data_IF_993885465000
#
_entry.id   IF_993885465000
#
_cell.length_a   1.000
_cell.length_b   1.000
_cell.length_c   1.000
_cell.angle_alpha   90.00
_cell.angle_beta   90.00
_cell.angle_gamma   90.00
#
_symmetry.space_group_name_H-M   'P 1'
#
loop_
_entity.id
_entity.type
_entity.pdbx_description
1 polymer ?
#
# COMPACT_ATOMS: atom_id res chain seq x y z
N UNK A 1 -33.58 16.33 -7.13
CA UNK A 1 -32.43 15.22 -6.45
C UNK A 1 -33.01 14.45 -4.91
N UNK A 2 -33.74 13.46 -4.69
CA UNK A 2 -33.49 12.65 -3.10
C UNK A 2 -32.58 12.12 -2.87
N UNK A 3 -32.11 12.79 -1.88
CA UNK A 3 -31.04 12.35 -1.38
C UNK A 3 -31.61 10.65 -0.60
N UNK A 4 -31.80 9.92 -1.58
CA UNK A 4 -31.54 8.52 -0.98
C UNK A 4 -30.41 8.29 0.17
N UNK A 5 -31.10 8.36 1.35
CA UNK A 5 -29.75 8.30 2.43
C UNK A 5 -29.58 6.66 2.82
N UNK A 6 -30.40 6.28 2.74
CA UNK A 6 -30.45 4.63 2.96
C UNK A 6 -29.75 4.28 2.24
N UNK A 7 -29.70 4.36 0.52
CA UNK A 7 -28.90 3.48 -0.20
C UNK A 7 -27.38 3.94 0.04
N UNK A 8 -27.26 5.08 0.07
CA UNK A 8 -25.88 5.95 0.47
C UNK A 8 -25.15 5.52 1.96
N UNK A 9 -25.99 4.90 3.05
CA UNK A 9 -25.24 4.69 4.04
C UNK A 9 -25.28 2.79 3.39
N UNK A 10 -25.92 2.53 3.00
CA UNK A 10 -25.45 0.87 2.72
C UNK A 10 -23.77 0.74 2.02
N UNK A 11 -24.00 1.73 0.63
CA UNK A 11 -22.91 1.62 -0.26
C UNK A 11 -21.62 2.33 0.73
N UNK A 12 -21.66 2.86 1.82
CA UNK A 12 -20.81 3.80 2.43
C UNK A 12 -20.05 2.63 3.71
N UNK A 13 -20.98 1.78 3.87
CA UNK A 13 -20.82 0.88 4.83
C UNK A 13 -20.28 -0.44 4.19
N UNK A 14 -20.63 -0.39 2.83
CA UNK A 14 -19.89 -1.73 1.96
C UNK A 14 -18.43 -1.42 1.48
N UNK A 15 -18.39 -0.65 1.33
CA UNK A 15 -17.07 0.39 1.04
C UNK A 15 -16.31 0.07 2.25
N UNK A 16 -16.78 0.72 3.60
CA UNK A 16 -15.68 0.82 4.78
C UNK A 16 -15.10 -1.08 5.35
N UNK A 17 -15.90 -1.77 5.33
CA UNK A 17 -15.90 -3.41 5.27
C UNK A 17 -15.24 -3.90 4.40
N UNK A 18 -15.59 -3.75 2.68
CA UNK A 18 -14.12 -4.07 1.96
C UNK A 18 -12.67 -3.18 2.02
N UNK A 19 -12.76 -2.10 2.51
CA UNK A 19 -11.66 -1.41 2.52
C UNK A 19 -11.00 -1.94 3.74
N UNK A 20 -11.44 -2.30 5.17
CA UNK A 20 -11.48 -3.29 6.38
C UNK A 20 -10.42 -4.34 5.88
N UNK A 21 -11.26 -5.63 5.09
CA UNK A 21 -10.61 -6.40 4.44
C UNK A 21 -9.57 -6.35 3.52
N UNK A 22 -9.75 -5.60 2.91
CA UNK A 22 -8.09 -5.13 1.76
C UNK A 22 -7.05 -4.51 2.33
N UNK A 23 -6.91 -3.60 4.09
CA UNK A 23 -6.09 -3.24 4.37
C UNK A 23 -5.75 -4.06 5.33
N UNK A 24 -6.51 -5.17 5.77
CA UNK A 24 -5.87 -6.43 6.86
C UNK A 24 -5.05 -7.18 5.82
N UNK A 25 -5.48 -7.96 5.05
CA UNK A 25 -4.67 -8.44 4.34
C UNK A 25 -3.69 -8.30 3.66
N UNK A 26 -3.69 -6.15 3.04
CA UNK A 26 -2.26 -5.60 2.60
C UNK A 26 -1.45 -5.99 3.82
N UNK A 27 -1.66 -5.54 4.87
CA UNK A 27 -0.57 -5.54 6.21
C UNK A 27 0.17 -6.39 6.61
N UNK A 28 -0.55 -7.97 6.28
CA UNK A 28 -0.02 -9.28 6.25
C UNK A 28 1.33 -9.72 4.86
N UNK A 29 0.82 -9.16 4.07
CA UNK A 29 1.87 -9.26 2.57
C UNK A 29 2.69 -8.16 2.62
N UNK A 30 2.51 -6.95 3.08
CA UNK A 30 3.75 -6.00 3.33
C UNK A 30 4.73 -6.50 4.49
N UNK A 31 4.29 -7.51 5.39
CA UNK A 31 4.97 -7.92 6.61
C UNK A 31 6.15 -9.05 5.79
N UNK A 32 5.57 -9.65 4.83
CA UNK A 32 5.92 -10.83 4.13
C UNK A 32 7.26 -10.38 3.19
N UNK A 33 6.93 -9.18 2.37
CA UNK A 33 7.46 -8.19 1.78
C UNK A 33 8.83 -7.88 2.34
N UNK A 34 8.27 -7.04 3.08
CA UNK A 34 9.51 -6.50 3.94
C UNK A 34 10.49 -7.00 4.82
N UNK A 35 10.25 -8.77 4.87
CA UNK A 35 10.68 -9.26 5.07
C UNK A 35 12.23 -9.84 4.23
N UNK A 36 11.50 -10.45 2.72
CA UNK A 36 12.12 -10.76 1.66
C UNK A 36 12.99 -9.33 1.17
N UNK A 37 12.72 -8.13 1.39
CA UNK A 37 13.30 -6.93 0.90
C UNK A 37 14.41 -7.09 1.77
N UNK A 38 13.92 -7.17 3.45
CA UNK A 38 15.13 -6.80 4.44
C UNK A 38 16.43 -7.88 4.15
N UNK A 39 16.44 -8.82 3.71
CA UNK A 39 16.99 -10.39 3.79
C UNK A 39 17.75 -10.16 2.30
N UNK A 40 17.27 -9.94 1.23
CA UNK A 40 17.96 -9.41 -0.31
C UNK A 40 18.63 -8.38 0.21
N UNK A 41 18.39 -6.78 1.38
CA UNK A 41 19.56 -6.01 1.27
C UNK A 41 20.51 -6.50 2.19
N UNK A 42 20.33 -7.30 3.04
CA UNK A 42 21.48 -7.61 3.90
C UNK A 42 22.51 -8.84 3.18
N UNK A 43 22.16 -9.47 2.25
CA UNK A 43 22.84 -10.06 1.25
C UNK A 43 23.55 -9.38 0.38
N UNK A 44 23.07 -8.51 0.37
CA UNK A 44 23.80 -7.59 -1.13
C UNK A 44 24.45 -6.52 -0.86
N UNK A 45 24.35 -6.67 0.89
CA UNK A 45 25.91 -5.72 1.55
C UNK A 45 26.67 -6.45 1.97
N UNK A 46 26.30 -7.95 2.49
CA UNK A 46 27.54 -8.70 2.78
C UNK A 46 28.33 -8.67 1.37
N UNK A 47 27.49 -9.10 0.14
CA UNK A 47 28.58 -8.86 -1.01
C UNK A 47 29.38 -8.12 -1.35
N UNK A 48 28.74 -6.54 -0.70
CA UNK A 48 30.04 -5.45 -0.70
C UNK A 48 30.82 -5.36 0.01
N UNK A 49 30.88 -5.84 1.07
CA UNK A 49 32.04 -5.86 2.22
C UNK A 49 32.97 -6.47 1.37
N UNK A 50 32.66 -8.01 0.91
CA UNK A 50 33.49 -8.49 0.44
C UNK A 50 34.21 -8.00 -0.94
N UNK A 51 33.69 -6.65 -1.59
CA UNK A 51 34.15 -6.49 -3.12
C UNK A 51 34.07 -7.58 -4.22
N UNK A 52 32.36 -7.83 -3.87
CA UNK A 52 32.47 -8.78 -5.28
C UNK A 52 31.33 -7.75 -5.94
N UNK A 53 30.79 -6.75 -5.46
CA UNK A 53 29.84 -5.86 -6.57
C UNK A 53 29.79 -4.54 -5.76
N UNK A 54 29.29 -3.61 -6.39
CA UNK A 54 29.53 -2.06 -6.20
C UNK A 54 27.85 -1.47 -5.91
N UNK A 55 27.72 -1.29 -4.96
CA UNK A 55 26.03 -0.66 -4.90
C UNK A 55 26.06 1.09 -5.11
N UNK A 56 25.52 0.68 -6.52
CA UNK A 56 24.97 2.11 -6.87
C UNK A 56 23.82 2.72 -6.13
N UNK A 57 24.03 4.13 -5.05
CA UNK A 57 22.65 4.58 -4.45
C UNK A 57 22.31 5.26 -5.30
N UNK A 58 22.49 5.92 -5.89
CA UNK A 58 22.04 6.84 -7.11
C UNK A 58 20.62 5.93 -7.71
N UNK A 59 20.98 4.99 -8.16
CA UNK A 59 20.29 3.83 -9.12
C UNK A 59 19.19 3.03 -8.11
N UNK A 60 19.42 2.63 -6.99
CA UNK A 60 18.72 2.30 -5.68
C UNK A 60 17.83 3.55 -5.55
N UNK A 61 18.24 4.56 -4.79
CA UNK A 61 17.26 5.76 -4.73
C UNK A 61 16.04 6.16 -5.86
N UNK A 62 16.96 6.10 -6.97
CA UNK A 62 15.57 6.59 -8.44
C UNK A 62 14.57 5.00 -8.35
N UNK A 63 15.10 3.79 -8.21
CA UNK A 63 14.18 3.03 -8.19
C UNK A 63 13.18 3.38 -6.99
N UNK A 64 13.65 3.58 -5.68
CA UNK A 64 12.41 3.62 -4.51
C UNK A 64 11.92 4.46 -5.00
N UNK A 65 11.91 6.12 -5.73
CA UNK A 65 11.37 7.10 -5.88
C UNK A 65 10.35 6.43 -6.96
N UNK A 66 10.55 5.82 -7.97
CA UNK A 66 9.85 5.23 -8.95
C UNK A 66 8.62 4.47 -8.57
N UNK A 67 9.05 3.59 -7.49
CA UNK A 67 7.77 2.85 -6.94
C UNK A 67 6.98 3.54 -5.35
N UNK A 68 7.53 4.77 -5.49
CA UNK A 68 6.87 5.27 -4.62
C UNK A 68 5.88 5.95 -5.40
N UNK A 69 6.21 6.55 -6.80
CA UNK A 69 5.60 7.42 -7.54
C UNK A 69 4.60 6.53 -7.87
N UNK A 70 5.03 5.11 -8.35
CA UNK A 70 3.46 4.46 -8.60
C UNK A 70 2.70 4.14 -7.75
N UNK A 71 3.10 3.79 -6.40
CA UNK A 71 2.13 3.28 -5.83
C UNK A 71 1.49 4.66 -5.52
N UNK A 72 1.21 5.92 -5.28
CA UNK A 72 0.69 7.49 -5.13
C UNK A 72 0.13 7.45 -6.41
N UNK A 73 0.69 7.14 -7.60
CA UNK A 73 -0.20 7.03 -9.03
C UNK A 73 -1.89 6.29 -8.71
N UNK A 74 -1.51 5.12 -8.34
CA UNK A 74 -2.16 4.19 -8.12
C UNK A 74 -3.29 4.86 -6.81
N UNK A 75 -3.15 4.49 -6.25
CA UNK A 75 -3.59 5.50 -4.57
C UNK A 75 -4.57 6.71 -5.29
N UNK A 76 -3.92 7.81 -5.86
CA UNK A 76 -5.01 8.35 -6.73
C UNK A 76 -6.20 8.23 -7.53
N UNK A 77 -5.63 7.21 -8.30
CA UNK A 77 -6.81 6.36 -9.30
C UNK A 77 -7.71 6.05 -8.70
N UNK A 78 -7.17 5.39 -7.57
CA UNK A 78 -8.02 4.48 -7.10
C UNK A 78 -8.76 5.16 -5.74
N UNK A 79 -8.70 6.59 -5.71
CA UNK A 79 -9.56 7.77 -4.87
C UNK A 79 -10.03 8.69 -5.74
N UNK A 80 -10.41 8.31 -7.38
CA UNK A 80 -11.14 8.90 -8.30
C UNK A 80 -12.23 8.25 -8.78
N UNK A 81 -12.12 7.22 -8.65
CA UNK A 81 -13.06 6.00 -8.88
C UNK A 81 -13.99 5.12 -8.05
N UNK A 82 -13.79 5.61 -6.38
CA UNK A 82 -14.50 4.82 -6.00
C UNK A 82 -15.69 5.84 -4.84
N UNK A 83 -16.83 6.12 -5.38
CA UNK A 83 -17.91 6.41 -4.41
C UNK A 83 -18.37 6.25 -2.99
N UNK A 84 -17.98 7.22 -2.23
CA UNK A 84 -18.07 6.96 -1.11
C UNK A 84 -16.25 6.30 -0.08
N UNK A 85 -15.12 7.04 -1.25
CA UNK A 85 -14.05 7.46 -0.64
C UNK A 85 -13.46 7.40 0.85
N UNK A 86 -14.05 8.24 1.88
CA UNK A 86 -14.43 8.68 2.49
C UNK A 86 -14.32 7.30 3.44
N UNK A 87 -15.58 6.45 3.56
CA UNK A 87 -15.40 5.11 4.20
C UNK A 87 -14.68 3.92 3.99
N UNK A 88 -14.17 3.86 2.52
CA UNK A 88 -12.90 2.85 2.26
C UNK A 88 -12.09 3.02 3.01
N UNK A 89 -11.10 4.47 2.63
CA UNK A 89 -9.96 4.92 3.47
C UNK A 89 -10.30 4.90 4.87
N UNK A 90 -11.34 4.92 5.51
CA UNK A 90 -11.65 4.86 6.91
C UNK A 90 -11.72 3.50 7.69
N UNK A 91 -12.16 2.28 6.19
CA UNK A 91 -12.16 0.99 6.91
C UNK A 91 -10.93 0.11 6.28
N UNK A 92 -10.21 1.12 5.14
CA UNK A 92 -9.16 0.55 4.96
C UNK A 92 -7.89 0.72 6.25
N UNK A 93 -7.95 2.01 6.18
CA UNK A 93 -6.56 2.29 7.37
C UNK A 93 -7.16 2.04 8.85
N UNK A 94 -7.80 1.57 9.41
CA UNK A 94 -8.53 0.50 10.56
C UNK A 94 -8.25 -1.23 10.30
N UNK A 95 -8.24 -1.18 9.42
CA UNK A 95 -7.51 -2.48 8.68
C UNK A 95 -6.27 -3.19 8.69
N UNK A 96 -5.86 -1.98 7.95
CA UNK A 96 -3.70 -1.53 7.84
C UNK A 96 -3.58 -1.70 9.04
N UNK A 97 -4.30 -0.43 10.29
CA UNK A 97 -3.73 -0.85 11.46
C UNK A 97 -3.72 -1.91 12.26
N UNK A 98 -5.07 -2.66 12.14
CA UNK A 98 -5.16 -4.07 12.88
C UNK A 98 -4.35 -5.21 12.40
N UNK A 99 -3.77 -5.46 10.99
CA UNK A 99 -3.44 -6.54 10.46
C UNK A 99 -1.93 -6.96 10.46
#
# INVERSE_FOLDING_TARGET
MEFDINGMFGDLGVGAIVGFITGYALKKFVKIVMTLIGAYLLSLFWLQQKGVITINTDKLFNLSENVTQQVLGLGQKALGILPGTGAFVAGFYLGFKKG
#
